data_IF_154599023407
#
_entry.id   IF_154599023407
#
_cell.length_a   1.000
_cell.length_b   1.000
_cell.length_c   1.000
_cell.angle_alpha   90.00
_cell.angle_beta   90.00
_cell.angle_gamma   90.00
#
_symmetry.space_group_name_H-M   'P 1'
#
loop_
_entity.id
_entity.type
_entity.pdbx_description
1 polymer ?
#
# COMPACT_ATOMS: atom_id res chain seq x y z
N UNK A 1 12.57 -10.44 -27.09
CA UNK A 1 11.43 -10.75 -26.66
C UNK A 1 10.45 -9.52 -25.76
N UNK A 2 10.13 -8.92 -26.19
CA UNK A 2 8.87 -7.56 -25.72
C UNK A 2 7.67 -8.65 -24.74
N UNK A 3 8.62 -8.61 -23.16
CA UNK A 3 7.45 -9.42 -22.32
C UNK A 3 6.12 -8.27 -22.50
N UNK A 4 5.15 -8.64 -22.73
CA UNK A 4 3.99 -7.84 -21.97
C UNK A 4 3.53 -7.84 -20.81
N UNK A 5 4.13 -8.12 -19.86
CA UNK A 5 3.96 -8.43 -18.53
C UNK A 5 4.88 -7.63 -17.70
N UNK A 6 4.11 -6.98 -16.30
CA UNK A 6 4.89 -5.77 -15.47
C UNK A 6 6.17 -6.50 -15.36
N UNK A 7 7.25 -6.09 -15.20
CA UNK A 7 8.69 -6.74 -14.57
C UNK A 7 8.32 -6.43 -12.73
N UNK A 8 8.29 -7.57 -12.24
CA UNK A 8 7.75 -7.85 -10.79
C UNK A 8 8.92 -8.36 -10.05
N UNK A 9 9.98 -8.46 -9.48
CA UNK A 9 11.22 -8.65 -8.72
C UNK A 9 10.77 -9.69 -7.87
N UNK A 10 11.31 -10.94 -7.74
CA UNK A 10 11.05 -12.02 -6.67
C UNK A 10 11.04 -11.57 -5.28
N UNK A 11 11.88 -10.57 -5.08
CA UNK A 11 11.71 -9.78 -3.65
C UNK A 11 10.97 -8.70 -3.84
N UNK A 12 9.67 -8.37 -4.43
CA UNK A 12 9.05 -7.54 -4.32
C UNK A 12 8.47 -7.84 -3.10
N UNK A 13 7.99 -6.53 -2.08
CA UNK A 13 7.64 -6.73 -0.90
C UNK A 13 6.20 -6.98 -0.52
N UNK A 14 5.18 -6.07 -1.48
CA UNK A 14 4.05 -6.30 -1.73
C UNK A 14 3.34 -7.24 -2.96
N UNK A 15 3.66 -7.41 -4.27
CA UNK A 15 3.42 -8.20 -5.21
C UNK A 15 3.90 -9.43 -5.63
N UNK A 16 3.21 -10.82 -6.11
CA UNK A 16 3.81 -12.01 -6.03
C UNK A 16 3.59 -12.16 -7.28
N UNK A 17 4.63 -12.62 -8.61
CA UNK A 17 3.65 -13.14 -9.66
C UNK A 17 3.56 -14.41 -9.95
N UNK A 18 2.79 -15.35 -10.44
CA UNK A 18 2.23 -16.76 -10.58
C UNK A 18 2.88 -16.56 -12.59
N UNK A 19 3.99 -16.82 -12.87
CA UNK A 19 4.23 -17.25 -14.34
C UNK A 19 3.44 -18.28 -14.92
N UNK A 20 3.39 -19.24 -14.04
CA UNK A 20 2.62 -20.23 -14.33
C UNK A 20 1.41 -20.01 -14.88
N UNK A 21 0.17 -19.47 -14.56
CA UNK A 21 -0.71 -18.97 -14.62
C UNK A 21 -1.13 -17.88 -15.57
N UNK A 22 0.26 -17.63 -16.10
CA UNK A 22 0.12 -15.88 -16.67
C UNK A 22 -0.10 -16.18 -18.26
N UNK A 23 -1.08 -15.76 -18.92
CA UNK A 23 -1.61 -15.92 -20.54
C UNK A 23 -0.39 -15.03 -21.46
N UNK A 24 0.19 -13.97 -21.20
CA UNK A 24 0.33 -12.96 -20.97
C UNK A 24 -0.35 -11.82 -21.90
N UNK A 25 -1.65 -11.44 -21.28
CA UNK A 25 -2.29 -10.78 -21.68
C UNK A 25 -1.59 -8.83 -22.10
N UNK A 26 -1.54 -8.96 -21.24
CA UNK A 26 -0.63 -7.51 -21.46
C UNK A 26 -1.08 -6.41 -20.49
N UNK A 27 -2.15 -7.10 -19.62
CA UNK A 27 -3.16 -5.70 -19.50
C UNK A 27 -2.63 -5.08 -18.40
N UNK A 28 -1.57 -6.16 -17.50
CA UNK A 28 -1.06 -5.06 -16.24
C UNK A 28 0.05 -4.41 -16.71
N UNK A 29 1.02 -4.40 -18.02
CA UNK A 29 1.60 -4.05 -18.35
C UNK A 29 0.61 -2.49 -18.74
N UNK A 30 -0.25 -2.57 -19.81
CA UNK A 30 -0.99 -1.12 -20.17
C UNK A 30 -1.67 -0.50 -18.70
N UNK A 31 -1.87 -0.89 -17.79
CA UNK A 31 -2.31 -0.40 -16.33
C UNK A 31 -1.31 0.59 -15.87
N UNK A 32 0.20 -0.77 -15.59
CA UNK A 32 1.17 0.30 -15.49
C UNK A 32 1.61 1.45 -15.95
N UNK A 33 1.14 1.60 -17.26
CA UNK A 33 1.95 2.71 -18.03
C UNK A 33 1.02 3.55 -18.10
N UNK A 34 -0.56 3.60 -18.71
CA UNK A 34 -1.78 4.68 -18.93
C UNK A 34 -2.18 5.02 -17.52
N UNK A 35 -2.18 4.22 -16.41
CA UNK A 35 -3.06 4.73 -15.34
C UNK A 35 -1.65 4.99 -14.20
N UNK A 36 -1.50 3.78 -13.62
CA UNK A 36 -0.10 4.52 -12.82
C UNK A 36 1.08 5.14 -13.70
N UNK A 37 1.54 5.22 -14.89
CA UNK A 37 2.23 6.31 -15.36
C UNK A 37 3.88 6.08 -15.30
N UNK A 38 4.08 4.41 -14.44
CA UNK A 38 5.51 4.26 -14.41
C UNK A 38 6.42 3.40 -15.62
N UNK A 39 5.44 2.98 -16.10
CA UNK A 39 5.68 2.65 -17.46
C UNK A 39 6.09 3.39 -18.72
N UNK A 40 7.33 3.41 -18.98
CA UNK A 40 7.76 4.65 -20.52
C UNK A 40 8.17 5.97 -19.77
N UNK A 41 8.28 5.78 -18.25
CA UNK A 41 9.01 6.98 -18.21
C UNK A 41 10.60 6.83 -17.67
N UNK A 42 10.71 5.50 -17.56
CA UNK A 42 12.33 4.92 -17.17
C UNK A 42 13.16 3.64 -17.91
N UNK A 43 14.07 3.28 -18.06
CA UNK A 43 15.15 2.40 -18.52
C UNK A 43 14.66 1.59 -17.03
N UNK A 44 14.70 1.90 -16.19
CA UNK A 44 14.48 0.47 -15.25
C UNK A 44 13.89 -0.57 -15.22
N UNK A 45 15.02 -1.40 -15.04
CA UNK A 45 14.37 -3.02 -14.83
C UNK A 45 13.26 -3.09 -14.07
N UNK A 46 12.62 -2.72 -12.91
CA UNK A 46 11.45 -2.91 -11.91
C UNK A 46 10.81 -2.01 -11.75
N UNK A 47 10.56 -0.82 -12.53
CA UNK A 47 9.83 0.14 -11.76
C UNK A 47 8.63 0.05 -11.02
N UNK A 48 8.42 -0.95 -10.18
CA UNK A 48 6.99 -1.14 -9.16
C UNK A 48 7.00 -0.28 -8.55
N UNK A 49 6.44 0.43 -7.98
CA UNK A 49 5.88 1.54 -7.49
C UNK A 49 4.74 0.64 -6.22
N UNK A 50 4.64 -0.84 -6.13
CA UNK A 50 3.84 -1.57 -5.25
C UNK A 50 2.31 -1.02 -5.08
N UNK A 51 1.90 -0.21 -5.80
CA UNK A 51 0.47 0.14 -5.80
C UNK A 51 -0.40 -0.60 -5.92
N UNK A 52 -0.12 -2.18 -6.32
CA UNK A 52 -1.37 -2.99 -6.42
C UNK A 52 -2.46 -3.06 -7.64
N UNK A 53 -2.41 -1.87 -8.31
CA UNK A 53 -3.27 -1.88 -9.37
C UNK A 53 -3.60 -3.21 -10.26
N UNK A 54 -1.83 -3.33 -10.66
CA UNK A 54 -2.12 -4.83 -11.79
C UNK A 54 -2.53 -6.47 -11.16
N UNK A 55 -2.65 -6.36 -9.80
CA UNK A 55 -2.63 -7.26 -9.31
C UNK A 55 -4.75 -7.77 -9.30
N UNK A 56 -5.69 -6.20 -9.01
CA UNK A 56 -6.58 -6.38 -9.00
C UNK A 56 -7.38 -6.57 -10.16
N UNK A 57 -6.83 -5.95 -11.49
CA UNK A 57 -6.68 -5.85 -12.86
C UNK A 57 -6.65 -7.41 -13.32
N UNK A 58 -5.83 -8.63 -13.20
CA UNK A 58 -5.36 -9.49 -13.55
C UNK A 58 -6.28 -10.38 -13.73
N UNK A 59 -7.20 -10.81 -14.81
CA UNK A 59 -8.25 -11.96 -14.72
C UNK A 59 -8.01 -13.41 -14.86
N UNK A 60 -6.26 -13.45 -14.71
CA UNK A 60 -6.03 -14.52 -14.60
C UNK A 60 -5.71 -15.01 -13.23
N UNK A 61 -5.84 -13.63 -12.26
CA UNK A 61 -5.37 -13.80 -10.69
C UNK A 61 -3.85 -14.22 -10.69
N UNK A 62 -2.81 -14.39 -11.56
CA UNK A 62 -1.57 -14.66 -11.53
C UNK A 62 -0.75 -13.94 -11.04
N UNK A 63 -0.90 -12.23 -10.49
CA UNK A 63 -0.70 -11.36 -10.14
C UNK A 63 -1.27 -11.22 -8.60
N UNK A 64 -0.60 -11.28 -7.77
CA UNK A 64 -1.76 -11.37 -5.46
C UNK A 64 -0.93 -10.44 -5.22
N UNK A 65 -1.20 -10.12 -4.05
CA UNK A 65 -0.62 -9.25 -2.89
C UNK A 65 0.20 -10.33 -2.13
N UNK A 66 1.43 -10.35 -1.71
CA UNK A 66 1.85 -11.12 -0.87
C UNK A 66 1.31 -11.74 0.17
N UNK A 67 1.25 -12.72 0.84
CA UNK A 67 0.34 -13.06 1.69
C UNK A 67 1.27 -13.32 3.08
N UNK A 68 1.21 -12.55 3.93
CA UNK A 68 1.96 -12.28 5.60
C UNK A 68 1.40 -13.09 6.32
N UNK A 69 0.19 -14.11 6.30
CA UNK A 69 -0.19 -14.43 7.16
C UNK A 69 0.64 -15.78 8.02
N UNK A 70 1.22 -16.09 7.71
CA UNK A 70 2.51 -17.20 8.51
C UNK A 70 3.15 -16.53 9.29
N UNK A 71 4.18 -15.15 8.62
CA UNK A 71 4.65 -14.80 9.09
C UNK A 71 4.16 -13.90 10.53
N UNK A 72 2.54 -13.82 10.61
CA UNK A 72 1.44 -12.97 11.51
C UNK A 72 1.62 -14.08 12.72
N UNK A 73 1.44 -15.36 12.29
CA UNK A 73 1.05 -16.24 13.14
C UNK A 73 2.36 -16.69 14.07
N UNK A 74 3.41 -16.49 13.32
CA UNK A 74 4.71 -16.64 14.36
C UNK A 74 4.82 -15.93 15.24
N UNK A 75 4.59 -14.58 14.78
CA UNK A 75 4.57 -13.15 15.61
C UNK A 75 3.84 -13.59 17.06
N UNK A 76 2.41 -14.03 16.45
CA UNK A 76 1.34 -14.38 17.66
C UNK A 76 1.76 -15.17 18.67
N UNK A 77 2.92 -16.12 18.28
CA UNK A 77 3.79 -17.15 19.02
C UNK A 77 4.67 -16.47 19.70
N UNK A 78 5.23 -15.71 19.58
CA UNK A 78 6.19 -14.85 20.29
C UNK A 78 5.56 -13.84 21.43
N UNK A 79 6.73 -13.86 22.04
CA UNK A 79 6.93 -12.76 23.08
C UNK A 79 7.20 -11.16 22.75
N UNK A 80 6.41 -11.17 21.59
CA UNK A 80 6.26 -9.36 20.75
C UNK A 80 4.93 -8.75 21.33
N UNK A 81 4.91 -7.42 21.73
CA UNK A 81 3.55 -7.18 21.84
C UNK A 81 2.93 -7.06 20.34
N UNK A 82 2.03 -7.26 20.27
CA UNK A 82 1.05 -7.46 18.56
C UNK A 82 0.48 -6.26 18.51
N UNK A 83 0.58 -5.03 17.96
CA UNK A 83 0.03 -4.12 17.20
C UNK A 83 -0.86 -4.06 16.22
N UNK A 84 -1.88 -3.92 16.10
CA UNK A 84 -2.92 -4.31 14.24
C UNK A 84 -3.48 -2.87 14.47
N UNK A 85 -3.37 -2.35 13.33
CA UNK A 85 -4.17 -1.24 12.87
C UNK A 85 -4.72 -1.45 11.64
N UNK A 86 -6.10 -1.21 11.16
CA UNK A 86 -7.28 -1.08 10.78
C UNK A 86 -6.95 -0.17 9.42
N UNK A 87 -6.85 -0.31 8.52
CA UNK A 87 -7.34 0.34 6.70
C UNK A 87 -8.63 0.97 6.64
N UNK A 88 -8.89 1.96 6.34
CA UNK A 88 -10.25 2.73 6.25
C UNK A 88 -10.85 1.41 5.11
N UNK A 89 -10.66 0.62 4.15
CA UNK A 89 -11.19 0.12 3.37
C UNK A 89 -11.23 -1.09 3.93
N UNK A 90 -10.41 -1.73 4.74
CA UNK A 90 -10.82 -2.88 5.24
C UNK A 90 -12.23 -2.72 6.09
N UNK A 91 -11.77 -2.12 6.88
CA UNK A 91 -13.16 -1.54 7.77
C UNK A 91 -14.62 -1.43 7.41
N UNK A 92 -14.63 -0.57 6.19
CA UNK A 92 -16.10 -0.73 5.39
C UNK A 92 -16.34 -1.85 4.49
N UNK A 93 -15.73 -2.60 4.06
CA UNK A 93 -15.39 -3.63 3.39
C UNK A 93 -15.72 -5.30 3.95
N UNK A 94 -14.99 -5.23 5.12
CA UNK A 94 -15.01 -6.44 5.68
C UNK A 94 -16.34 -7.20 5.91
N UNK A 95 -17.58 -6.85 6.19
CA UNK A 95 -18.17 -7.04 6.62
C UNK A 95 -19.27 -7.99 5.31
N UNK A 96 -18.84 -7.51 4.27
CA UNK A 96 -19.20 -7.81 2.92
C UNK A 96 -19.12 -9.25 2.83
N UNK A 97 -17.56 -9.63 3.28
CA UNK A 97 -16.81 -10.66 3.33
C UNK A 97 -17.11 -11.93 4.30
N UNK A 98 -17.95 -11.74 5.34
CA UNK A 98 -19.02 -12.68 6.33
C UNK A 98 -20.39 -12.29 6.09
N UNK A 99 -21.16 -12.10 5.09
CA UNK A 99 -22.04 -12.20 4.47
C UNK A 99 -23.25 -10.87 5.17
N UNK A 100 -22.41 -9.55 5.96
CA UNK A 100 -23.52 -8.82 6.17
C UNK A 100 -24.00 -7.94 4.63
N UNK A 101 -24.87 -6.82 4.98
CA UNK A 101 -25.35 -6.07 3.63
C UNK A 101 -23.82 -4.77 3.41
N UNK A 102 -24.16 -4.38 2.07
CA UNK A 102 -23.18 -3.96 1.45
C UNK A 102 -23.49 -2.22 2.89
N UNK A 103 -22.16 -2.14 2.85
CA UNK A 103 -21.81 -0.51 4.04
C UNK A 103 -22.29 -1.07 4.87
N UNK A 104 -22.50 -2.44 5.82
CA UNK A 104 -22.89 -2.41 7.24
C UNK A 104 -21.44 -2.02 8.06
N UNK A 105 -21.89 -1.35 8.89
CA UNK A 105 -20.88 -1.05 9.83
C UNK A 105 -20.47 -2.04 11.26
N UNK A 106 -19.01 -2.80 10.34
CA UNK A 106 -19.45 -4.15 12.20
C UNK A 106 -17.96 -3.93 12.62
N UNK A 107 -16.87 -2.17 12.57
CA UNK A 107 -15.77 -2.23 13.47
C UNK A 107 -15.53 -2.82 14.85
N UNK A 108 -17.07 -2.91 15.55
CA UNK A 108 -16.86 -3.73 16.88
C UNK A 108 -16.64 -5.01 16.46
N UNK A 109 -16.88 -5.63 16.15
CA UNK A 109 -16.98 -7.30 15.92
C UNK A 109 -15.11 -7.25 15.36
N UNK A 110 -14.67 -6.48 13.83
CA UNK A 110 -13.39 -6.59 13.34
C UNK A 110 -12.57 -6.28 15.03
N UNK A 111 -12.47 -5.12 15.68
CA UNK A 111 -12.03 -4.74 16.91
C UNK A 111 -11.77 -6.23 17.76
N UNK A 112 -13.35 -6.99 17.76
CA UNK A 112 -12.81 -8.24 19.13
C UNK A 112 -12.63 -9.34 18.21
N UNK A 113 -12.82 -9.69 16.65
CA UNK A 113 -11.76 -10.95 16.57
C UNK A 113 -10.82 -10.56 16.60
N UNK A 114 -10.15 -9.48 15.77
CA UNK A 114 -8.30 -9.49 16.32
C UNK A 114 -8.22 -9.26 17.58
N UNK A 115 -8.70 -8.74 18.48
CA UNK A 115 -8.13 -9.29 20.06
C UNK A 115 -8.13 -10.76 20.50
N UNK A 116 -9.52 -11.29 19.80
CA UNK A 116 -9.40 -12.57 20.11
C UNK A 116 -8.30 -13.23 19.27
N UNK A 117 -7.53 -13.05 18.41
CA UNK A 117 -6.85 -13.16 17.40
C UNK A 117 -5.45 -13.82 18.35
N UNK A 118 -5.21 -12.55 19.27
CA UNK A 118 -4.09 -12.23 20.36
C UNK A 118 -3.36 -10.85 20.07
N UNK A 119 -4.40 -9.99 19.22
CA UNK A 119 -3.38 -8.43 19.44
C UNK A 119 -3.38 -8.05 20.39
N UNK A 120 -2.85 -7.39 20.71
CA UNK A 120 -2.33 -6.73 22.40
C UNK A 120 -3.29 -5.22 22.02
N UNK A 121 -3.06 -4.67 21.09
CA UNK A 121 -3.67 -3.33 20.70
C UNK A 121 -3.88 -3.23 19.18
N UNK A 122 -5.32 -2.46 18.69
CA UNK A 122 -6.03 -2.27 17.78
C UNK A 122 -6.26 -1.07 17.77
N UNK A 123 -5.76 -0.52 16.48
CA UNK A 123 -6.04 0.93 16.11
C UNK A 123 -6.81 1.04 15.09
N UNK A 124 -7.53 2.42 14.58
CA UNK A 124 -7.76 2.65 13.97
C UNK A 124 -6.81 3.83 13.15
N UNK A 125 -6.58 3.57 11.56
CA UNK A 125 -5.80 4.43 10.75
C UNK A 125 -6.44 5.86 10.76
N UNK A 126 -7.99 6.10 11.09
CA UNK A 126 -8.42 7.20 11.31
C UNK A 126 -7.71 8.04 12.08
N UNK A 127 -7.86 7.92 13.24
CA UNK A 127 -6.44 8.08 14.42
C UNK A 127 -5.15 8.35 14.21
N UNK A 128 -4.80 7.54 12.99
CA UNK A 128 -3.09 8.20 12.56
C UNK A 128 -3.23 9.14 11.93
N UNK A 129 -4.54 9.31 10.87
CA UNK A 129 -4.25 10.11 9.96
C UNK A 129 -4.68 11.66 10.42
N UNK A 130 -5.55 11.60 11.25
CA UNK A 130 -5.89 13.16 12.44
C UNK A 130 -4.24 13.56 12.77
N UNK A 131 -3.44 12.73 13.27
CA UNK A 131 -2.51 12.65 14.02
C UNK A 131 -1.30 13.44 12.96
N UNK A 132 -1.11 12.59 11.58
CA UNK A 132 -0.79 13.13 10.34
C UNK A 132 -1.25 14.28 10.00
N UNK A 133 -2.42 14.84 9.80
CA UNK A 133 -2.82 16.10 9.75
C UNK A 133 -2.34 17.17 10.11
N UNK A 134 -2.22 17.11 11.23
CA UNK A 134 -1.53 17.82 12.77
C UNK A 134 0.10 18.33 12.41
N UNK A 135 0.75 16.96 12.19
CA UNK A 135 2.07 17.35 12.20
C UNK A 135 2.68 17.82 11.26
N UNK A 136 1.93 17.55 9.67
CA UNK A 136 2.29 18.04 8.27
C UNK A 136 1.41 19.51 8.79
N UNK A 137 0.51 19.59 9.03
CA UNK A 137 0.03 21.47 9.31
C UNK A 137 1.24 22.25 9.78
N UNK A 138 1.92 21.67 11.13
CA UNK A 138 2.64 22.33 11.83
C UNK A 138 4.12 22.50 10.82
N UNK A 139 4.15 21.56 10.14
CA UNK A 139 5.65 21.09 9.39
C UNK A 139 5.56 22.25 8.47
N UNK A 140 3.91 22.54 7.23
CA UNK A 140 3.96 23.26 6.31
C UNK A 140 3.82 24.83 7.04
N UNK A 141 3.74 25.29 8.06
CA UNK A 141 3.46 26.75 8.72
C UNK A 141 4.94 26.85 8.79
N UNK A 142 5.87 25.51 9.16
CA UNK A 142 7.39 26.12 9.50
C UNK A 142 7.88 26.42 8.19
N UNK A 143 7.55 25.62 6.89
CA UNK A 143 8.48 25.35 5.50
C UNK A 143 7.94 26.68 5.04
N UNK A 144 6.82 27.41 5.21
CA UNK A 144 6.59 28.46 4.59
C UNK A 144 7.12 29.76 5.70
N UNK A 145 7.23 29.65 6.78
CA UNK A 145 8.01 30.66 7.74
C UNK A 145 9.27 30.82 7.52
N UNK A 146 10.25 29.92 7.10
CA UNK A 146 11.06 29.75 7.09
C UNK A 146 11.91 29.83 5.33
N UNK A 147 10.71 29.70 4.64
CA UNK A 147 10.73 29.97 2.78
C UNK A 147 11.76 28.34 2.31
N UNK A 148 11.48 27.34 3.09
CA UNK A 148 12.59 26.09 2.35
C UNK A 148 11.24 25.22 2.10
N UNK A 149 12.31 24.17 1.42
CA UNK A 149 11.69 22.44 1.00
C UNK A 149 9.92 22.82 0.35
N UNK A 150 9.97 24.25 -0.72
CA UNK A 150 8.85 24.06 -1.27
C UNK A 150 8.83 24.06 -2.88
N UNK A 151 7.58 23.54 -2.92
CA UNK A 151 6.30 22.88 -2.37
C UNK A 151 6.74 21.84 -1.68
N UNK A 152 5.93 21.67 -0.36
CA UNK A 152 5.73 20.20 0.05
C UNK A 152 4.82 19.53 0.23
N UNK A 153 5.08 18.25 -0.37
CA UNK A 153 4.21 17.28 -0.45
C UNK A 153 3.72 16.27 0.57
N UNK A 154 3.12 15.88 0.52
CA UNK A 154 2.59 14.82 1.55
C UNK A 154 2.86 13.27 1.50
N UNK A 155 3.52 12.48 2.66
CA UNK A 155 4.56 11.31 2.39
C UNK A 155 3.74 9.91 2.77
N UNK A 156 2.48 10.40 3.46
CA UNK A 156 1.62 9.16 3.93
C UNK A 156 0.87 8.21 2.88
N UNK A 157 1.41 7.96 1.66
CA UNK A 157 1.17 7.09 0.69
C UNK A 157 2.59 6.89 -0.08
N UNK A 158 3.28 5.59 0.72
CA UNK A 158 4.14 4.51 0.53
C UNK A 158 4.70 4.30 -1.40
N UNK A 159 3.46 4.32 -2.02
CA UNK A 159 3.55 4.24 -3.54
C UNK A 159 4.44 5.43 -4.18
N UNK A 160 3.86 6.88 -3.45
CA UNK A 160 3.98 7.70 -3.80
C UNK A 160 5.47 8.67 -3.76
N UNK A 161 5.88 7.84 -2.22
CA UNK A 161 7.10 7.93 -1.93
C UNK A 161 8.14 7.50 -2.51
N UNK A 162 7.78 6.38 -2.65
CA UNK A 162 8.68 5.51 -3.61
C UNK A 162 8.51 5.72 -5.20
N UNK A 163 7.63 6.33 -5.88
CA UNK A 163 7.52 6.92 -7.27
C UNK A 163 8.28 7.82 -6.85
N UNK A 164 8.32 9.18 -6.11
CA UNK A 164 9.11 10.29 -5.69
C UNK A 164 10.57 9.59 -5.92
N UNK A 165 11.25 8.39 -4.89
CA UNK A 165 12.34 7.88 -4.75
C UNK A 165 13.24 7.76 -6.49
N UNK A 166 12.26 7.28 -7.13
CA UNK A 166 12.63 6.66 -8.09
C UNK A 166 12.19 7.38 -9.36
N UNK A 167 11.81 7.94 -9.18
CA UNK A 167 12.03 9.79 -10.91
C UNK A 167 12.07 10.76 -10.58
N UNK A 168 11.86 10.99 -9.46
CA UNK A 168 12.20 12.24 -9.04
C UNK A 168 12.91 12.83 -7.43
N UNK A 169 14.20 11.94 -7.45
CA UNK A 169 14.44 11.90 -6.51
C UNK A 169 15.31 13.56 -5.98
N UNK A 170 15.15 14.22 -6.56
CA UNK A 170 15.49 16.03 -6.44
C UNK A 170 14.16 16.52 -5.30
N UNK A 171 13.13 16.02 -5.22
CA UNK A 171 12.09 16.10 -4.56
C UNK A 171 11.99 15.50 -2.73
N UNK A 172 13.01 14.74 -3.14
CA UNK A 172 12.82 13.86 -1.98
C UNK A 172 12.70 14.60 -0.45
N UNK A 173 13.52 15.99 0.03
CA UNK A 173 13.81 16.91 0.98
C UNK A 173 12.08 17.89 1.01
N UNK A 174 11.29 17.62 -0.04
CA UNK A 174 10.05 17.95 -0.53
C UNK A 174 8.97 17.41 0.46
N UNK A 175 9.10 16.30 0.25
CA UNK A 175 8.63 15.25 0.98
C UNK A 175 8.35 15.72 2.49
N UNK A 176 6.36 15.24 3.14
CA UNK A 176 6.92 15.83 4.76
C UNK A 176 7.58 14.45 5.37
N UNK A 177 8.29 14.99 6.73
CA UNK A 177 8.76 13.85 7.93
C UNK A 177 7.87 13.05 8.42
#
# INVERSE_FOLDING_TARGET
>A
MNDKRVNISKNNPSIVLDKSRCDECGICKNICKFNVGVYGYSDLKYPCINCGSCSIMCPKKCLSERDETDKLRDYLHSDKTIVMQIAPAVRVSIGEEFGYKVGSNVIGKLISALRLIGADYVFDTTFGADLTVMEEAYELVNRIKNKNNLPMFTSCCPSWVKFTEMFYPEYLDNLST
#
